data_IF_806759786628
#
_entry.id   IF_806759786628
#
_cell.length_a   1.000
_cell.length_b   1.000
_cell.length_c   1.000
_cell.angle_alpha   90.00
_cell.angle_beta   90.00
_cell.angle_gamma   90.00
#
_symmetry.space_group_name_H-M   'P 1'
#
loop_
_entity.id
_entity.type
_entity.pdbx_description
1 polymer ?
#
# COMPACT_ATOMS: atom_id res chain seq x y z
N UNK A 1 -2.20 19.62 -9.17
CA UNK A 1 -4.05 20.26 -10.19
C UNK A 1 -3.56 20.74 -11.17
N UNK A 2 -4.68 20.67 -11.81
CA UNK A 2 -4.72 21.58 -12.82
C UNK A 2 -6.72 22.05 -12.96
N UNK A 3 -6.97 22.99 -13.75
CA UNK A 3 -8.21 23.34 -13.95
C UNK A 3 -9.45 22.13 -14.24
N UNK A 4 -8.51 21.13 -15.28
CA UNK A 4 -9.83 19.61 -15.28
C UNK A 4 -9.45 18.64 -14.88
N UNK A 5 -8.43 18.84 -13.58
CA UNK A 5 -8.29 17.88 -12.43
C UNK A 5 -8.00 18.34 -11.03
N UNK A 6 -9.21 18.28 -10.31
CA UNK A 6 -9.38 19.26 -9.13
C UNK A 6 -10.27 18.67 -8.52
N UNK A 7 -9.65 18.78 -7.07
CA UNK A 7 -11.49 18.00 -5.99
C UNK A 7 -12.34 18.90 -6.09
N UNK A 8 -13.49 18.41 -5.84
CA UNK A 8 -14.70 19.07 -5.49
C UNK A 8 -14.92 19.65 -4.12
N UNK A 9 -14.18 19.17 -3.50
CA UNK A 9 -13.59 20.15 -1.59
C UNK A 9 -12.64 19.35 -1.13
N UNK A 10 -11.96 20.37 -0.70
CA UNK A 10 -10.50 20.98 0.16
C UNK A 10 -10.69 20.82 1.47
N UNK A 11 -10.51 19.34 1.98
CA UNK A 11 -10.16 19.85 3.82
C UNK A 11 -8.32 20.35 3.68
N UNK A 12 -8.33 21.32 5.04
CA UNK A 12 -7.13 21.84 5.38
C UNK A 12 -6.90 21.72 6.69
N UNK A 13 -6.26 21.02 7.10
CA UNK A 13 -4.99 20.71 8.12
C UNK A 13 -4.29 20.65 8.77
N UNK A 14 -4.12 21.80 9.56
CA UNK A 14 -2.43 22.00 10.13
C UNK A 14 -1.62 21.88 8.89
N UNK A 15 -1.76 22.86 8.01
CA UNK A 15 -0.89 22.99 6.91
C UNK A 15 -0.03 24.28 7.03
N UNK A 16 1.19 24.13 6.72
CA UNK A 16 1.82 25.62 6.42
C UNK A 16 1.13 26.65 5.88
N UNK A 17 1.14 28.25 6.77
CA UNK A 17 -0.02 29.40 6.32
C UNK A 17 0.51 29.53 4.65
N UNK A 18 1.74 29.90 4.32
CA UNK A 18 1.98 30.67 2.81
C UNK A 18 1.63 29.16 2.27
N UNK A 19 1.62 27.74 2.53
CA UNK A 19 0.92 26.92 1.23
C UNK A 19 -0.67 26.94 1.52
N UNK A 20 -1.16 27.13 2.81
CA UNK A 20 -3.02 27.37 2.93
C UNK A 20 -3.29 28.45 2.53
N UNK A 21 -2.56 29.76 2.14
CA UNK A 21 -3.17 30.64 1.60
C UNK A 21 -2.82 30.36 -0.20
N UNK A 22 -2.14 29.30 -0.53
CA UNK A 22 -2.03 29.60 -2.07
C UNK A 22 -2.88 28.06 -2.41
N UNK A 23 -3.63 27.21 -1.72
CA UNK A 23 -4.21 26.69 -1.84
C UNK A 23 -5.55 27.34 -1.62
N UNK A 24 -6.14 27.95 -0.70
CA UNK A 24 -7.46 28.99 -0.94
C UNK A 24 -7.65 29.41 -1.72
N UNK A 25 -6.44 30.26 -2.66
CA UNK A 25 -6.52 31.04 -3.37
C UNK A 25 -6.79 30.11 -4.64
N UNK A 26 -5.85 29.11 -5.02
CA UNK A 26 -5.94 28.47 -6.34
C UNK A 26 -7.75 27.71 -6.06
N UNK A 27 -8.20 27.41 -4.90
CA UNK A 27 -9.25 26.83 -4.76
C UNK A 27 -10.97 28.03 -5.33
N UNK A 28 -10.83 29.28 -4.86
CA UNK A 28 -11.36 30.42 -5.14
C UNK A 28 -11.21 30.73 -6.59
N UNK A 29 -10.24 30.40 -7.18
CA UNK A 29 -10.47 30.70 -8.66
C UNK A 29 -11.41 29.16 -9.30
N UNK A 30 -11.16 28.12 -8.95
CA UNK A 30 -12.00 27.45 -9.69
C UNK A 30 -13.22 26.35 -8.79
N UNK A 31 -13.81 27.78 -7.77
CA UNK A 31 -14.94 27.60 -6.88
C UNK A 31 -15.15 26.26 -6.15
N UNK A 32 -13.81 25.76 -5.81
CA UNK A 32 -13.95 24.92 -4.72
C UNK A 32 -14.44 24.82 -3.53
N UNK A 33 -14.96 24.06 -2.88
CA UNK A 33 -15.64 24.14 -1.39
C UNK A 33 -14.06 24.01 -0.14
N UNK A 34 -14.09 24.75 0.30
CA UNK A 34 -12.49 24.92 1.20
C UNK A 34 -13.12 24.46 3.11
N UNK A 35 -12.47 23.64 3.69
CA UNK A 35 -13.18 23.58 5.40
C UNK A 35 -12.03 23.40 5.62
N UNK A 36 -11.84 23.91 6.92
CA UNK A 36 -10.60 24.04 7.55
C UNK A 36 -11.06 22.37 8.99
N UNK A 37 -10.62 21.89 9.09
CA UNK A 37 -10.87 20.76 9.65
C UNK A 37 -9.76 20.73 11.27
N UNK A 38 -9.63 21.17 12.53
CA UNK A 38 -8.54 20.79 13.63
C UNK A 38 -8.03 19.36 13.63
N UNK A 39 -7.10 19.37 13.63
CA UNK A 39 -6.43 18.23 13.92
C UNK A 39 -7.04 17.31 14.71
N UNK A 40 -6.99 17.93 16.25
CA UNK A 40 -7.84 17.27 17.00
C UNK A 40 -9.17 16.54 16.68
N UNK A 41 -10.02 17.20 15.87
CA UNK A 41 -10.96 16.06 15.35
C UNK A 41 -10.98 14.66 14.49
N UNK A 42 -9.51 15.09 13.73
CA UNK A 42 -9.33 13.43 13.17
C UNK A 42 -8.66 12.52 13.55
N UNK A 43 -8.18 13.21 15.15
CA UNK A 43 -7.32 12.08 16.18
C UNK A 43 -8.41 11.54 17.45
N UNK A 44 -9.88 11.90 17.06
CA UNK A 44 -10.66 11.45 18.10
C UNK A 44 -10.47 9.76 17.51
N UNK A 45 -10.10 9.19 18.22
CA UNK A 45 -10.28 7.65 18.06
C UNK A 45 -11.83 6.97 18.55
N UNK A 46 -12.53 7.47 19.15
CA UNK A 46 -13.38 6.97 19.78
C UNK A 46 -15.36 7.18 18.61
N UNK A 47 -15.89 6.43 17.78
CA UNK A 47 -16.94 6.28 17.38
C UNK A 47 -18.33 6.53 18.42
N UNK A 48 -17.72 5.74 19.42
CA UNK A 48 -19.22 6.23 20.79
C UNK A 48 -19.32 7.75 21.03
N UNK A 49 -18.12 9.07 20.83
CA UNK A 49 -18.96 10.28 21.47
C UNK A 49 -19.21 10.56 20.26
N UNK A 50 -19.54 9.71 18.92
CA UNK A 50 -20.64 10.20 18.01
C UNK A 50 -22.05 9.70 18.34
N UNK A 51 -22.23 8.75 19.15
CA UNK A 51 -23.47 8.49 19.66
C UNK A 51 -23.97 8.36 21.23
N UNK A 52 -23.19 9.25 21.95
CA UNK A 52 -23.73 9.45 23.03
C UNK A 52 -24.61 10.96 23.41
N UNK A 53 -26.06 10.26 23.89
CA UNK A 53 -26.83 11.22 24.11
C UNK A 53 -27.12 12.05 24.99
N UNK A 54 -25.67 13.36 24.84
CA UNK A 54 -25.47 14.18 25.41
C UNK A 54 -24.32 14.83 25.31
N UNK A 55 -23.04 14.72 24.16
CA UNK A 55 -21.74 15.26 23.90
C UNK A 55 -21.96 16.48 22.90
N UNK A 56 -21.07 17.24 23.77
CA UNK A 56 -20.88 18.48 22.97
C UNK A 56 -21.36 18.14 21.19
N UNK A 57 -22.40 19.24 20.73
CA UNK A 57 -22.59 18.99 19.04
C UNK A 57 -21.43 19.43 18.47
N UNK A 58 -20.57 18.29 18.20
CA UNK A 58 -19.90 18.79 17.25
C UNK A 58 -20.22 18.22 15.64
N UNK A 59 -20.17 19.07 14.48
CA UNK A 59 -20.69 18.34 13.41
C UNK A 59 -19.85 17.33 12.81
N UNK A 60 -20.38 15.98 12.00
CA UNK A 60 -20.17 15.70 11.88
C UNK A 60 -18.91 15.48 11.09
N UNK A 61 -18.43 15.08 10.94
CA UNK A 61 -16.70 14.92 10.26
C UNK A 61 -17.89 14.61 8.39
N UNK A 62 -16.72 15.45 7.67
CA UNK A 62 -17.23 15.36 6.68
C UNK A 62 -17.35 13.95 5.78
N UNK A 63 -17.88 13.23 4.94
CA UNK A 63 -17.72 12.04 4.57
C UNK A 63 -16.68 11.48 3.99
N UNK A 64 -16.16 10.53 4.06
CA UNK A 64 -14.61 9.89 4.27
C UNK A 64 -13.88 10.38 2.81
N UNK A 65 -12.81 10.90 3.16
CA UNK A 65 -12.02 11.16 2.25
C UNK A 65 -11.63 10.02 0.99
N UNK A 66 -12.04 10.96 -0.42
CA UNK A 66 -11.80 10.17 -1.59
C UNK A 66 -9.29 10.00 -1.72
N UNK A 67 -9.31 10.92 -1.25
CA UNK A 67 -7.45 11.14 -0.75
C UNK A 67 -7.19 12.33 0.03
N UNK A 68 -6.34 11.63 0.65
CA UNK A 68 -5.52 12.26 2.17
C UNK A 68 -4.52 12.13 1.77
N UNK A 69 -3.60 13.79 1.84
CA UNK A 69 -2.38 14.22 1.80
C UNK A 69 -1.53 14.13 2.65
N UNK A 70 -0.61 13.64 3.56
CA UNK A 70 -0.20 13.91 4.37
C UNK A 70 1.32 14.35 3.88
N UNK A 71 1.38 15.33 4.50
CA UNK A 71 2.69 16.24 4.63
C UNK A 71 3.64 15.90 5.71
N UNK A 72 4.92 15.09 5.52
CA UNK A 72 6.01 15.14 6.43
C UNK A 72 5.97 13.43 6.76
N UNK A 73 6.47 13.07 8.25
CA UNK A 73 6.71 11.57 8.80
C UNK A 73 6.01 11.66 9.91
N UNK A 74 4.65 12.11 10.46
CA UNK A 74 4.40 11.94 11.68
C UNK A 74 3.41 10.42 11.63
N UNK A 75 3.81 9.55 12.14
CA UNK A 75 3.28 7.98 11.98
C UNK A 75 2.00 8.23 12.84
N UNK A 76 1.79 8.67 13.72
CA UNK A 76 0.34 9.01 14.45
C UNK A 76 -0.54 9.77 14.10
N UNK A 77 -0.03 10.52 12.79
CA UNK A 77 -1.06 11.13 12.11
C UNK A 77 -1.38 10.33 10.85
N UNK A 78 -0.47 9.72 10.72
CA UNK A 78 -0.88 8.62 9.70
C UNK A 78 -1.86 7.51 10.06
N UNK A 79 -1.61 7.36 11.37
CA UNK A 79 -2.65 6.57 11.99
C UNK A 79 -4.26 6.86 12.17
N UNK A 80 -4.06 8.16 12.65
CA UNK A 80 -5.50 8.77 12.92
C UNK A 80 -6.25 9.43 11.69
N UNK A 81 -5.23 9.25 10.79
CA UNK A 81 -6.31 9.79 9.23
C UNK A 81 -6.93 8.63 8.49
N UNK A 82 -5.98 7.53 8.81
CA UNK A 82 -6.74 6.58 7.90
C UNK A 82 -7.81 5.90 8.09
N UNK A 83 -8.33 5.73 9.00
CA UNK A 83 -9.72 5.40 9.01
C UNK A 83 -10.90 6.63 8.69
N UNK A 84 -10.95 7.58 8.07
CA UNK A 84 -11.63 8.73 7.68
C UNK A 84 -11.27 8.67 5.82
N UNK A 85 -10.79 7.76 5.33
CA UNK A 85 -10.26 7.30 4.02
C UNK A 85 -11.78 6.58 3.67
N UNK A 86 -12.02 7.24 2.39
CA UNK A 86 -13.12 6.65 1.66
C UNK A 86 -12.52 5.07 0.81
N UNK A 87 -13.86 4.33 0.29
CA UNK A 87 -13.50 3.35 -0.75
C UNK A 87 -12.83 3.24 -1.80
N UNK A 88 -11.68 3.16 -2.03
CA UNK A 88 -10.71 3.45 -3.07
C UNK A 88 -10.17 4.38 -2.82
N UNK A 89 -10.05 5.09 -1.75
CA UNK A 89 -9.29 6.38 -1.61
C UNK A 89 -7.80 6.35 -1.56
N UNK A 90 -7.02 6.91 -1.53
CA UNK A 90 -5.80 6.84 -1.84
C UNK A 90 -5.01 7.74 -0.54
N UNK A 91 -4.37 7.80 0.23
CA UNK A 91 -3.19 7.74 1.13
C UNK A 91 -1.96 7.97 0.55
N UNK A 92 -1.63 9.50 0.33
CA UNK A 92 -0.26 9.95 -0.03
C UNK A 92 0.33 10.55 0.73
N UNK A 93 1.71 10.07 1.15
CA UNK A 93 2.74 9.78 2.41
C UNK A 93 4.11 11.03 1.68
N UNK A 94 3.91 12.36 1.43
CA UNK A 94 4.96 13.28 1.05
C UNK A 94 6.14 13.74 2.01
N UNK A 95 7.24 13.09 2.27
CA UNK A 95 7.75 13.38 2.95
C UNK A 95 9.20 13.30 2.39
N UNK A 96 10.70 13.91 2.92
CA UNK A 96 11.74 13.89 2.71
C UNK A 96 12.67 12.87 4.12
N UNK A 97 11.81 13.01 5.00
CA UNK A 97 12.68 12.26 5.54
C UNK A 97 11.77 10.71 6.44
N UNK A 98 12.37 9.84 6.58
CA UNK A 98 11.55 8.33 7.31
C UNK A 98 11.05 8.41 8.19
N UNK A 99 9.93 7.66 8.39
CA UNK A 99 8.96 7.42 9.05
C UNK A 99 9.65 7.22 10.63
N UNK A 100 9.32 7.95 11.78
CA UNK A 100 10.00 7.68 13.21
C UNK A 100 10.06 5.87 13.54
N UNK A 101 8.76 5.67 13.19
CA UNK A 101 8.88 3.84 13.64
C UNK A 101 7.70 3.39 12.12
N UNK A 102 7.34 2.15 12.25
CA UNK A 102 6.31 1.34 11.48
C UNK A 102 4.96 1.97 11.90
N UNK A 103 4.17 1.95 11.07
CA UNK A 103 2.80 2.58 11.25
C UNK A 103 1.63 1.37 10.99
N UNK A 104 0.63 1.30 12.13
CA UNK A 104 -0.01 0.42 11.77
C UNK A 104 -1.33 0.72 10.95
N UNK A 105 -1.38 -0.05 9.77
CA UNK A 105 -2.74 -0.14 8.94
C UNK A 105 -3.58 -1.54 8.86
N UNK A 106 -4.86 -0.79 9.05
CA UNK A 106 -6.37 -1.76 8.49
C UNK A 106 -5.74 -2.55 7.47
N UNK A 107 -5.20 -3.96 7.09
CA UNK A 107 -5.15 -4.95 6.25
C UNK A 107 -6.43 -5.14 5.59
N UNK A 108 -7.52 -4.99 6.16
CA UNK A 108 -8.96 -4.96 6.05
C UNK A 108 -9.63 -4.09 5.07
N UNK A 109 -8.98 -2.62 5.39
CA UNK A 109 -9.30 -1.55 4.46
C UNK A 109 -8.53 -1.77 3.70
N UNK A 110 -7.51 -1.99 3.65
CA UNK A 110 -6.99 -2.30 1.79
C UNK A 110 -7.21 -3.30 1.31
N UNK A 111 -7.45 -4.17 2.00
CA UNK A 111 -7.82 -5.45 0.97
C UNK A 111 -9.61 -5.26 0.19
N UNK A 112 -10.57 -5.10 1.59
CA UNK A 112 -11.96 -4.84 1.32
C UNK A 112 -12.33 -3.35 0.87
N UNK A 113 -11.45 -2.45 1.27
CA UNK A 113 -11.90 -1.00 0.74
C UNK A 113 -10.98 -0.81 -0.55
N UNK A 114 -9.95 -1.42 -1.09
CA UNK A 114 -9.19 -0.67 -1.84
C UNK A 114 -8.12 0.15 -1.88
N UNK A 115 -8.48 0.37 -0.50
CA UNK A 115 -7.33 1.72 -0.04
C UNK A 115 -5.80 1.44 -0.62
N UNK A 116 -5.40 2.54 -1.37
CA UNK A 116 -3.90 2.66 -1.50
C UNK A 116 -3.19 3.54 -0.74
N UNK A 117 -1.62 3.08 -0.28
CA UNK A 117 -1.10 3.69 0.21
C UNK A 117 0.28 4.38 -0.68
N UNK A 118 0.41 5.23 -0.76
CA UNK A 118 1.55 6.00 -1.87
C UNK A 118 2.76 6.79 -1.07
N UNK A 119 3.64 6.27 -1.02
CA UNK A 119 4.91 7.10 -0.63
C UNK A 119 6.02 7.78 -1.37
N UNK A 120 6.79 9.23 -1.07
CA UNK A 120 6.47 9.56 -1.86
C UNK A 120 7.74 11.01 -1.93
N UNK A 121 8.88 11.56 -2.13
CA UNK A 121 9.38 12.83 -1.92
C UNK A 121 8.91 13.96 -2.05
N UNK A 122 9.01 14.97 -1.35
CA UNK A 122 7.93 16.12 -1.69
C UNK A 122 9.06 17.27 -2.36
N UNK A 123 8.51 18.56 -2.80
CA UNK A 123 7.54 18.82 -2.62
C UNK A 123 6.51 18.84 -3.70
N UNK A 124 6.77 17.52 -4.33
CA UNK A 124 6.04 17.51 -5.71
C UNK A 124 5.45 16.74 -4.93
N UNK A 125 3.28 17.17 -5.12
CA UNK A 125 2.63 16.27 -4.65
C UNK A 125 1.98 15.55 -5.93
N UNK A 126 1.59 16.10 -7.19
CA UNK A 126 1.14 15.73 -8.44
C UNK A 126 2.47 14.80 -8.70
N UNK A 127 3.72 14.45 -8.74
CA UNK A 127 4.93 13.79 -8.87
C UNK A 127 4.57 12.44 -7.87
N UNK A 128 4.20 12.31 -6.32
CA UNK A 128 3.69 10.89 -6.11
C UNK A 128 2.53 10.46 -6.18
N UNK A 129 1.68 11.12 -6.76
CA UNK A 129 0.58 9.89 -7.69
C UNK A 129 0.85 9.59 -9.14
N UNK A 130 2.07 10.24 -9.83
CA UNK A 130 2.15 9.63 -11.49
C UNK A 130 3.88 9.16 -11.46
N UNK A 131 4.73 9.47 -10.49
CA UNK A 131 5.89 8.36 -10.37
C UNK A 131 6.14 6.94 -10.33
N UNK A 132 5.03 6.44 -9.81
CA UNK A 132 4.87 4.84 -9.46
C UNK A 132 3.34 5.03 -9.86
N UNK A 133 3.09 4.86 -10.91
CA UNK A 133 1.48 4.23 -11.35
C UNK A 133 1.33 2.94 -10.67
N UNK A 134 0.02 2.99 -10.10
CA UNK A 134 -0.42 1.57 -9.54
C UNK A 134 -0.81 0.61 -10.50
N UNK A 135 0.35 -0.55 -10.93
CA UNK A 135 0.56 -1.20 -11.65
C UNK A 135 -0.63 -2.44 -11.41
N UNK A 136 -1.59 -2.78 -12.34
CA UNK A 136 -2.29 -4.31 -12.05
C UNK A 136 -1.69 -5.77 -12.68
N UNK A 137 -0.52 -5.51 -13.65
CA UNK A 137 0.31 -6.55 -13.89
C UNK A 137 2.03 -6.66 -12.85
N UNK A 138 2.26 -7.06 -12.54
CA UNK A 138 3.95 -7.57 -12.60
C UNK A 138 4.82 -6.64 -13.05
N UNK A 139 6.30 -6.45 -12.24
CA UNK A 139 7.50 -5.70 -13.31
C UNK A 139 7.45 -6.81 -14.04
N UNK A 140 7.76 -5.89 -15.92
CA UNK A 140 8.58 -7.21 -16.93
C UNK A 140 9.94 -6.97 -16.37
N UNK A 141 10.63 -8.27 -16.10
CA UNK A 141 12.17 -8.05 -15.41
C UNK A 141 12.11 -7.92 -14.42
N UNK A 142 11.20 -8.11 -13.81
CA UNK A 142 11.63 -7.32 -11.90
C UNK A 142 11.53 -8.90 -11.11
N UNK A 143 11.71 -8.66 -9.74
CA UNK A 143 11.45 -8.85 -9.05
C UNK A 143 10.47 -9.57 -8.31
N UNK A 144 9.55 -11.00 -7.73
CA UNK A 144 8.42 -10.93 -7.45
C UNK A 144 8.74 -11.80 -6.64
N UNK A 145 7.83 -11.54 -5.66
CA UNK A 145 7.71 -12.54 -4.56
C UNK A 145 6.09 -12.81 -4.09
N UNK A 146 5.46 -14.25 -3.95
CA UNK A 146 4.28 -15.01 -3.39
C UNK A 146 4.23 -15.50 -2.35
N UNK A 147 3.65 -14.42 -1.35
CA UNK A 147 3.85 -14.93 -0.01
C UNK A 147 2.66 -15.78 0.21
N UNK A 148 2.55 -17.11 0.72
CA UNK A 148 1.62 -18.28 0.81
C UNK A 148 0.99 -18.87 -0.30
N UNK A 149 2.67 -19.10 -1.35
CA UNK A 149 1.93 -19.67 -2.82
C UNK A 149 1.49 -21.10 -2.21
N UNK A 150 1.27 -21.96 -1.55
CA UNK A 150 1.15 -23.08 -1.43
C UNK A 150 -0.21 -23.43 -1.47
N UNK A 151 -0.95 -22.56 -1.47
CA UNK A 151 -2.57 -22.87 -1.51
C UNK A 151 -3.16 -22.12 -2.85
N UNK A 152 -4.71 -22.88 -3.23
CA UNK A 152 -5.21 -22.62 -4.31
C UNK A 152 -4.70 -20.88 -5.35
N UNK A 153 -5.34 -20.63 -4.98
CA UNK A 153 -4.51 -18.88 -5.20
C UNK A 153 -3.13 -18.86 -5.53
N UNK A 154 -2.13 -19.16 -4.67
CA UNK A 154 -0.71 -19.01 -5.46
C UNK A 154 -0.57 -19.80 -6.28
N UNK A 155 -1.01 -21.16 -6.85
CA UNK A 155 -1.13 -22.09 -7.65
C UNK A 155 -1.75 -20.89 -9.12
N UNK A 156 -2.50 -20.33 -8.60
CA UNK A 156 -3.34 -19.71 -9.55
C UNK A 156 -2.32 -18.22 -10.10
N UNK A 157 -1.46 -17.50 -9.08
CA UNK A 157 -0.66 -16.42 -9.66
C UNK A 157 0.51 -16.94 -10.17
N UNK A 158 0.67 -18.03 -9.38
CA UNK A 158 2.32 -18.93 -10.82
C UNK A 158 1.88 -19.34 -11.67
N UNK A 159 0.95 -19.89 -11.84
CA UNK A 159 0.48 -20.15 -13.61
C UNK A 159 -0.09 -18.80 -14.33
N UNK A 160 -0.37 -17.46 -13.75
CA UNK A 160 -0.78 -16.27 -13.94
C UNK A 160 0.98 -15.82 -14.61
N UNK A 161 1.52 -15.38 -13.54
CA UNK A 161 3.11 -14.95 -13.95
C UNK A 161 3.85 -15.75 -15.08
N UNK A 162 3.49 -17.43 -15.14
CA UNK A 162 4.59 -18.12 -16.02
C UNK A 162 3.64 -17.74 -17.59
N UNK A 163 2.19 -17.68 -17.39
CA UNK A 163 1.49 -16.93 -18.87
C UNK A 163 1.91 -15.53 -19.27
N UNK A 164 2.13 -14.91 -18.75
CA UNK A 164 2.32 -13.21 -18.70
C UNK A 164 3.38 -13.62 -20.20
N UNK A 165 3.01 -12.17 -21.24
CA UNK A 165 3.91 -12.06 -22.56
C UNK A 165 5.68 -11.81 -21.46
N UNK A 166 4.91 -10.75 -20.89
CA UNK A 166 6.35 -9.65 -20.38
C UNK A 166 6.60 -10.22 -18.82
N UNK A 167 6.90 -11.39 -18.21
CA UNK A 167 7.17 -11.81 -17.09
C UNK A 167 8.33 -11.30 -15.97
N UNK A 168 8.44 -11.22 -14.68
CA UNK A 168 9.46 -10.38 -13.77
C UNK A 168 10.46 -11.74 -14.21
N UNK A 169 11.67 -11.66 -13.94
CA UNK A 169 12.77 -12.20 -14.26
C UNK A 169 13.48 -13.25 -13.23
N UNK A 170 12.71 -12.95 -11.98
CA UNK A 170 12.67 -14.21 -10.56
C UNK A 170 11.31 -13.93 -9.96
N UNK A 171 11.15 -15.08 -9.19
CA UNK A 171 9.62 -15.05 -9.13
C UNK A 171 10.16 -16.40 -7.52
N UNK A 172 10.11 -15.62 -6.61
CA UNK A 172 10.16 -16.44 -5.27
C UNK A 172 8.47 -16.83 -4.59
N UNK A 173 8.63 -17.68 -4.21
CA UNK A 173 7.30 -18.66 -3.76
C UNK A 173 7.73 -19.15 -2.37
N UNK A 174 6.99 -18.53 -1.47
CA UNK A 174 6.92 -19.36 0.08
C UNK A 174 5.53 -19.68 0.69
N UNK A 175 5.63 -20.67 1.42
CA UNK A 175 4.52 -21.02 2.49
C UNK A 175 5.28 -21.97 3.64
N UNK A 176 4.21 -22.12 4.43
CA UNK A 176 4.54 -22.82 6.21
C UNK A 176 5.12 -23.40 5.87
N UNK A 177 5.17 -24.55 4.98
CA UNK A 177 5.91 -25.86 5.14
C UNK A 177 6.05 -26.15 4.02
N UNK A 178 7.29 -27.14 3.35
CA UNK A 178 7.46 -27.69 2.29
C UNK A 178 6.87 -28.37 1.11
N UNK A 179 6.09 -29.38 1.92
CA UNK A 179 4.43 -30.19 1.42
C UNK A 179 3.89 -29.22 0.77
N UNK A 180 3.56 -27.73 0.86
CA UNK A 180 2.86 -27.62 0.41
C UNK A 180 3.40 -26.56 -0.85
N UNK A 181 4.51 -26.70 -1.05
CA UNK A 181 5.60 -26.10 -2.21
C UNK A 181 5.78 -27.04 -3.19
N UNK A 182 5.59 -28.31 -2.64
CA UNK A 182 6.45 -29.37 -3.69
C UNK A 182 5.02 -29.63 -5.00
N UNK A 183 4.20 -29.62 -4.88
CA UNK A 183 3.33 -29.30 -6.15
C UNK A 183 3.77 -28.24 -6.91
N UNK A 184 4.12 -26.93 -6.20
CA UNK A 184 4.08 -25.66 -6.86
C UNK A 184 5.77 -26.03 -7.79
N UNK A 185 6.99 -26.63 -7.01
CA UNK A 185 7.75 -26.76 -7.55
C UNK A 185 8.29 -27.78 -8.46
N UNK A 186 7.01 -29.03 -8.80
CA UNK A 186 6.87 -29.75 -9.68
C UNK A 186 6.34 -29.27 -10.99
N UNK A 187 5.15 -28.76 -10.83
CA UNK A 187 4.38 -28.77 -12.25
C UNK A 187 5.03 -27.29 -12.36
N UNK A 188 5.39 -26.43 -11.81
CA UNK A 188 5.86 -25.09 -12.50
C UNK A 188 7.26 -24.55 -12.74
N UNK A 189 8.27 -25.37 -12.05
CA UNK A 189 9.69 -24.94 -12.12
C UNK A 189 10.39 -25.38 -13.39
N UNK A 190 10.28 -26.50 -13.92
CA UNK A 190 10.93 -26.51 -15.85
C UNK A 190 9.81 -25.54 -16.54
N UNK A 191 9.21 -25.42 -16.16
CA UNK A 191 8.29 -24.19 -17.15
C UNK A 191 9.00 -22.92 -17.00
N UNK A 192 8.85 -22.39 -15.85
CA UNK A 192 9.86 -20.91 -15.45
C UNK A 192 10.93 -20.78 -15.91
N UNK A 193 11.76 -21.75 -15.47
CA UNK A 193 13.37 -22.33 -16.35
C UNK A 193 13.45 -21.71 -18.05
N UNK A 194 12.03 -22.61 -18.49
CA UNK A 194 11.81 -22.33 -20.14
C UNK A 194 11.66 -21.01 -20.45
N UNK A 195 11.42 -20.17 -19.69
CA UNK A 195 10.95 -18.50 -19.78
C UNK A 195 12.08 -18.01 -19.24
N UNK A 196 13.15 -18.10 -19.03
CA UNK A 196 14.33 -17.90 -18.58
C UNK A 196 13.42 -17.19 -16.41
N UNK A 197 12.98 -17.08 -16.10
CA UNK A 197 12.39 -16.81 -14.75
C UNK A 197 13.16 -17.95 -13.65
N UNK A 198 13.79 -17.09 -12.73
CA UNK A 198 14.51 -17.82 -11.83
C UNK A 198 13.33 -17.70 -10.90
N UNK A 199 13.38 -18.99 -10.40
CA UNK A 199 11.48 -19.46 -9.68
C UNK A 199 12.67 -20.29 -8.23
N UNK A 200 12.23 -19.71 -7.50
CA UNK A 200 12.51 -20.53 -6.22
C UNK A 200 11.53 -20.54 -5.21
N UNK A 201 11.77 -21.79 -4.25
CA UNK A 201 10.57 -21.57 -3.19
C UNK A 201 11.10 -22.11 -2.20
N UNK A 202 10.70 -21.56 -0.93
CA UNK A 202 11.24 -21.54 0.40
C UNK A 202 10.57 -21.85 1.06
N UNK A 203 10.84 -23.01 2.27
CA UNK A 203 9.86 -23.26 2.95
C UNK A 203 10.10 -22.22 4.21
N UNK A 204 9.09 -21.45 5.43
CA UNK A 204 9.22 -20.87 6.22
C UNK A 204 9.34 -21.88 7.82
N UNK A 205 9.30 -22.85 7.87
CA UNK A 205 9.88 -24.34 8.71
C UNK A 205 11.11 -24.32 8.61
N UNK A 206 11.41 -23.94 7.15
CA UNK A 206 13.26 -24.28 7.28
C UNK A 206 14.31 -23.73 8.30
N UNK A 207 15.34 -24.02 8.63
CA UNK A 207 16.37 -23.56 9.80
C UNK A 207 17.24 -21.98 8.98
N UNK A 208 17.21 -22.47 7.65
CA UNK A 208 17.99 -21.12 7.08
C UNK A 208 16.81 -20.25 6.66
N UNK A 209 15.44 -20.40 6.37
CA UNK A 209 14.66 -19.62 6.10
C UNK A 209 14.90 -18.49 5.50
N UNK A 210 15.56 -17.54 7.09
CA UNK A 210 15.69 -16.27 7.32
C UNK A 210 17.12 -16.20 6.39
N UNK A 211 17.99 -16.82 6.48
CA UNK A 211 18.94 -16.57 5.68
C UNK A 211 18.96 -16.23 3.93
N UNK A 212 18.41 -17.50 3.24
CA UNK A 212 18.10 -17.41 1.75
C UNK A 212 17.42 -16.26 1.78
N UNK A 213 15.82 -16.46 2.58
CA UNK A 213 15.22 -15.18 2.16
C UNK A 213 15.90 -13.60 1.79
N UNK A 214 16.66 -13.88 3.31
CA UNK A 214 17.69 -12.31 2.58
C UNK A 214 18.31 -12.05 1.70
N UNK A 215 19.08 -13.39 1.02
CA UNK A 215 19.85 -13.44 0.16
C UNK A 215 19.29 -13.14 -1.40
N UNK A 216 17.77 -13.79 -1.23
CA UNK A 216 16.97 -13.74 -2.56
C UNK A 216 16.30 -12.36 -2.47
N UNK A 217 16.15 -11.62 -1.57
CA UNK A 217 15.03 -10.28 -1.23
C UNK A 217 16.55 -9.62 -2.05
N UNK A 218 17.72 -9.21 -1.50
CA UNK A 218 19.10 -8.48 -1.77
C UNK A 218 18.33 -6.74 -1.58
N UNK A 219 17.90 -6.28 -2.79
CA UNK A 219 17.91 -4.82 -2.50
C UNK A 219 16.60 -4.32 -1.99
N UNK A 220 15.55 -5.83 -2.52
CA UNK A 220 14.10 -6.30 -2.11
C UNK A 220 13.69 -6.41 -2.97
N UNK A 221 12.36 -6.52 -3.57
CA UNK A 221 11.08 -6.70 -4.69
C UNK A 221 10.57 -5.76 -4.78
N UNK A 222 10.39 -5.95 -6.41
CA UNK A 222 9.51 -5.26 -7.24
C UNK A 222 8.02 -5.57 -7.01
N UNK A 223 7.60 -6.42 -6.83
CA UNK A 223 6.53 -6.76 -6.78
C UNK A 223 6.24 -7.46 -5.35
N UNK A 224 5.22 -7.88 -4.13
CA UNK A 224 5.08 -8.17 -3.24
C UNK A 224 3.44 -8.84 -3.65
N UNK A 225 2.95 -10.07 -3.80
CA UNK A 225 1.75 -10.46 -3.43
C UNK A 225 1.92 -11.00 -2.27
N UNK A 226 0.87 -10.44 -1.11
CA UNK A 226 0.54 -11.72 0.02
C UNK A 226 -0.98 -12.18 -0.24
N UNK A 227 -0.80 -13.38 -0.23
CA UNK A 227 -1.62 -14.82 -0.37
C UNK A 227 -1.98 -15.31 0.89
N UNK A 228 -0.94 -15.06 1.64
CA UNK A 228 -1.67 -15.53 2.85
C UNK A 228 -2.43 -14.43 4.16
N UNK A 229 -3.36 -15.45 4.33
CA UNK A 229 -4.25 -14.08 6.01
C UNK A 229 -3.81 -14.23 6.82
N UNK A 230 -2.60 -13.49 6.62
CA UNK A 230 -1.98 -12.92 8.31
C UNK A 230 -1.12 -11.85 8.32
N UNK A 231 -1.95 -11.06 8.79
CA UNK A 231 -1.15 -9.38 9.49
C UNK A 231 0.39 -10.09 9.59
N UNK A 232 0.97 -10.32 10.21
CA UNK A 232 2.51 -11.03 10.13
C UNK A 232 3.04 -11.43 9.15
N UNK A 233 2.44 -12.18 8.56
CA UNK A 233 3.00 -12.42 6.95
C UNK A 233 2.86 -10.91 6.20
N UNK A 234 1.85 -10.19 6.48
CA UNK A 234 2.18 -8.57 5.33
C UNK A 234 3.30 -7.49 5.95
N UNK A 235 3.12 -7.84 7.20
CA UNK A 235 3.93 -6.82 7.96
C UNK A 235 5.50 -7.41 8.08
N UNK A 236 5.63 -8.78 7.98
CA UNK A 236 6.92 -9.34 7.68
C UNK A 236 7.46 -9.03 6.19
N UNK A 237 6.81 -9.62 5.07
CA UNK A 237 7.07 -9.33 3.62
C UNK A 237 6.84 -7.68 3.46
N UNK A 238 6.33 -6.77 3.94
CA UNK A 238 6.67 -5.28 3.68
C UNK A 238 7.80 -4.48 3.80
N UNK A 239 9.04 -5.59 5.30
CA UNK A 239 10.22 -4.32 5.37
C UNK A 239 11.20 -5.21 3.98
N UNK A 240 10.66 -5.97 3.12
CA UNK A 240 11.68 -6.16 1.44
C UNK A 240 11.10 -5.46 0.21
N UNK A 241 10.14 -4.56 0.68
CA UNK A 241 9.56 -4.04 -1.03
C UNK A 241 10.38 -3.11 -1.47
N UNK A 242 11.08 -3.04 -2.55
CA UNK A 242 12.20 -2.51 -2.87
C UNK A 242 11.61 -1.16 -3.53
N UNK A 243 12.58 -0.08 -3.83
CA UNK A 243 12.67 1.13 -3.85
C UNK A 243 11.57 1.43 -5.19
N UNK A 244 10.44 2.22 -4.98
CA UNK A 244 9.31 1.65 -6.04
C UNK A 244 8.52 0.87 -6.31
N UNK A 245 8.61 -0.57 -5.79
CA UNK A 245 8.28 -1.11 -5.50
C UNK A 245 6.78 -1.53 -5.08
N UNK A 246 5.77 -2.56 -5.36
CA UNK A 246 4.39 -2.68 -4.79
C UNK A 246 4.40 -3.97 -4.21
N UNK A 247 3.55 -3.52 -3.20
CA UNK A 247 2.92 -4.57 -2.70
C UNK A 247 1.11 -4.58 -2.64
N UNK A 248 0.71 -6.11 -3.32
CA UNK A 248 -0.39 -6.45 -2.94
C UNK A 248 -1.16 -7.29 -2.11
N UNK A 249 -2.35 -7.22 -1.11
CA UNK A 249 -2.36 -8.10 -0.15
C UNK A 249 -3.75 -8.47 -0.50
N UNK A 250 -3.52 -9.89 0.02
CA UNK A 250 -4.93 -10.73 -0.73
C UNK A 250 -5.72 -10.34 -2.03
N UNK A 251 -4.76 -10.24 -3.30
CA UNK A 251 -5.39 -9.77 -4.65
C UNK A 251 -6.81 -11.34 -4.62
N UNK A 252 -7.71 -11.09 -5.19
CA UNK A 252 -8.39 -11.95 -6.18
C UNK A 252 -8.15 -11.72 -7.16
#
# INVERSE_FOLDING_TARGET
MDEQSHPARLGLTDVPEAFATRLKEQAARWQIEVVEIPLDRLRLEDDRLRHEPGGLFLDPLPPAFDDIIILGSDSNLIEAVAPHLAHFGIIAIVTDTPLPRPVQVDIGQVHYHRSLYLGGAGPDIAGVYSRQPVRSELKAGGKTWLVGAGGPMGHMHVQRTLQMENPPAALLCTALTWHRLETIEREFGARAVAKNIDFICLSADAEDYREELAEVAGEGFDDIIVLAPSAEAVADASNYLAQGGMMNVLPG
#
